data_IF_598490793383
#
_entry.id   IF_598490793383
#
_cell.length_a   1.000
_cell.length_b   1.000
_cell.length_c   1.000
_cell.angle_alpha   90.00
_cell.angle_beta   90.00
_cell.angle_gamma   90.00
#
_symmetry.space_group_name_H-M   'P 1'
#
loop_
_entity.id
_entity.type
_entity.pdbx_description
1 polymer ?
#
# COMPACT_ATOMS: atom_id res chain seq x y z
N UNK A 1 26.80 -17.86 23.42
CA UNK A 1 25.39 -18.32 23.35
C UNK A 1 25.79 -19.66 22.48
N UNK A 2 25.50 -20.73 23.24
CA UNK A 2 25.61 -22.01 22.42
C UNK A 2 25.01 -22.44 21.19
N UNK A 3 24.02 -21.47 21.03
CA UNK A 3 23.42 -22.12 19.59
C UNK A 3 22.51 -22.80 19.18
N UNK A 4 22.44 -23.72 20.71
CA UNK A 4 21.80 -25.19 20.73
C UNK A 4 20.62 -24.93 20.46
N UNK A 5 19.19 -26.00 19.48
CA UNK A 5 18.54 -25.93 19.83
C UNK A 5 17.86 -26.94 20.84
N UNK A 6 16.86 -26.42 21.76
CA UNK A 6 16.21 -26.97 22.54
C UNK A 6 14.66 -27.38 22.26
N UNK A 7 14.21 -28.34 22.20
CA UNK A 7 12.97 -28.74 22.41
C UNK A 7 12.68 -29.10 23.90
N UNK A 8 10.94 -28.17 24.33
CA UNK A 8 10.59 -28.39 25.18
C UNK A 8 9.43 -29.02 25.17
N UNK A 9 8.40 -30.02 25.86
CA UNK A 9 7.26 -30.67 25.90
C UNK A 9 6.35 -29.74 26.24
N UNK A 10 4.92 -29.43 26.15
CA UNK A 10 3.88 -28.74 26.11
C UNK A 10 3.45 -29.06 28.20
N UNK A 11 4.14 -30.04 28.70
CA UNK A 11 3.99 -29.73 29.85
C UNK A 11 5.24 -29.70 31.05
N UNK A 12 6.02 -28.62 30.24
CA UNK A 12 7.59 -27.66 30.83
C UNK A 12 7.06 -25.80 30.70
N UNK A 13 5.93 -25.93 29.77
CA UNK A 13 5.33 -24.59 29.84
C UNK A 13 5.25 -23.63 31.06
N UNK A 14 6.10 -22.55 31.31
CA UNK A 14 6.13 -22.17 32.58
C UNK A 14 6.85 -22.34 33.39
N UNK A 15 8.18 -23.41 33.01
CA UNK A 15 9.10 -24.16 33.66
C UNK A 15 10.48 -23.54 33.07
N UNK A 16 11.75 -24.05 34.00
CA UNK A 16 12.44 -23.53 33.87
C UNK A 16 13.85 -24.69 33.40
N UNK A 17 14.28 -24.98 32.05
CA UNK A 17 14.68 -26.28 31.74
C UNK A 17 16.44 -25.58 31.45
N UNK A 18 17.45 -26.35 32.06
CA UNK A 18 19.09 -26.10 31.78
C UNK A 18 19.09 -26.62 29.95
N UNK A 19 19.85 -26.18 29.93
CA UNK A 19 20.49 -26.74 27.97
C UNK A 19 21.45 -27.29 28.77
N UNK A 20 21.29 -28.54 27.71
CA UNK A 20 22.44 -29.58 28.12
C UNK A 20 24.05 -29.71 27.62
N UNK A 21 23.94 -28.47 26.92
CA UNK A 21 25.33 -27.87 26.03
C UNK A 21 26.19 -27.44 26.95
N UNK A 22 25.59 -26.30 27.53
CA UNK A 22 26.15 -25.00 27.92
C UNK A 22 25.55 -24.63 29.54
N UNK A 23 24.50 -25.76 30.00
CA UNK A 23 24.00 -25.34 31.77
C UNK A 23 23.43 -24.06 31.68
N UNK A 24 23.12 -23.64 30.87
CA UNK A 24 22.20 -21.94 31.15
C UNK A 24 20.51 -22.59 31.39
N UNK A 25 19.75 -22.13 32.17
CA UNK A 25 18.83 -22.15 32.45
C UNK A 25 17.82 -21.59 32.04
N UNK A 26 16.84 -21.46 30.87
CA UNK A 26 16.28 -20.88 30.45
C UNK A 26 14.75 -21.42 30.12
N UNK A 27 13.98 -20.34 30.64
CA UNK A 27 12.72 -20.18 30.78
C UNK A 27 11.59 -20.69 29.70
N UNK A 28 11.09 -21.86 29.89
CA UNK A 28 9.77 -21.72 28.88
C UNK A 28 8.66 -20.68 28.52
N UNK A 29 8.52 -19.81 28.13
CA UNK A 29 7.75 -18.95 27.56
C UNK A 29 5.96 -20.07 28.01
N UNK A 30 4.72 -19.30 28.48
CA UNK A 30 3.81 -19.94 28.66
C UNK A 30 3.10 -19.21 27.15
N UNK A 31 2.89 -20.57 26.33
CA UNK A 31 1.85 -20.63 25.46
C UNK A 31 0.71 -20.24 25.51
N UNK A 32 0.29 -18.65 25.46
CA UNK A 32 -0.89 -18.66 25.67
C UNK A 32 -2.34 -19.20 24.30
N UNK A 33 -2.98 -20.27 25.30
CA UNK A 33 -3.47 -20.75 24.19
C UNK A 33 -4.84 -20.06 24.17
N UNK A 34 -4.99 -19.44 23.08
CA UNK A 34 -6.12 -18.46 22.81
C UNK A 34 -7.47 -19.38 22.38
N UNK A 35 -7.97 -19.48 22.79
CA UNK A 35 -9.51 -20.26 22.88
C UNK A 35 -9.80 -20.18 21.82
N UNK A 36 -10.27 -21.75 21.38
CA UNK A 36 -10.88 -21.84 19.73
C UNK A 36 -12.23 -21.29 19.96
N UNK A 37 -12.09 -20.49 18.82
CA UNK A 37 -13.37 -19.37 18.21
C UNK A 37 -14.67 -20.08 18.44
N UNK A 38 -15.79 -19.35 19.17
CA UNK A 38 -17.41 -20.06 19.38
C UNK A 38 -17.42 -20.85 17.71
N UNK A 39 -17.91 -21.95 17.85
CA UNK A 39 -18.50 -23.00 17.09
C UNK A 39 -20.11 -22.33 17.39
N UNK A 40 -20.54 -21.77 16.33
CA UNK A 40 -21.58 -21.23 15.56
C UNK A 40 -22.51 -22.95 14.97
N UNK A 41 -23.02 -22.55 15.76
CA UNK A 41 -24.11 -23.91 15.98
C UNK A 41 -25.30 -23.29 15.24
N UNK A 42 -25.50 -24.00 14.29
CA UNK A 42 -26.71 -23.62 12.97
C UNK A 42 -28.00 -23.77 13.36
N UNK A 43 -28.29 -24.04 14.98
CA UNK A 43 -29.43 -24.58 15.18
C UNK A 43 -30.21 -22.85 15.83
N UNK A 44 -29.77 -21.98 16.77
CA UNK A 44 -30.42 -21.03 17.59
C UNK A 44 -30.02 -19.64 16.96
N UNK A 45 -30.49 -19.50 15.43
CA UNK A 45 -30.73 -18.06 14.98
C UNK A 45 -32.35 -17.77 14.87
N UNK A 46 -33.00 -17.99 15.50
CA UNK A 46 -34.57 -17.23 15.08
C UNK A 46 -34.08 -15.80 15.14
N UNK A 47 -34.32 -15.09 13.89
CA UNK A 47 -34.13 -14.10 13.36
C UNK A 47 -35.10 -13.88 12.38
N UNK A 48 -36.40 -12.74 13.15
CA UNK A 48 -37.10 -12.32 12.53
C UNK A 48 -37.11 -12.46 10.94
N UNK A 49 -38.34 -12.91 10.67
CA UNK A 49 -38.24 -13.00 9.23
C UNK A 49 -38.81 -11.34 8.11
N UNK A 50 -37.82 -11.03 7.95
CA UNK A 50 -38.17 -9.23 7.24
C UNK A 50 -37.67 -9.59 5.78
N UNK A 51 -38.40 -9.79 4.84
CA UNK A 51 -38.32 -9.60 3.33
C UNK A 51 -36.99 -9.84 2.31
N UNK A 52 -36.77 -11.02 2.45
CA UNK A 52 -36.01 -11.30 1.16
C UNK A 52 -37.41 -11.06 0.30
N UNK A 53 -37.29 -10.03 -0.65
CA UNK A 53 -37.61 -10.18 -2.17
C UNK A 53 -36.62 -9.51 -2.88
N UNK A 54 -36.33 -11.14 -3.33
CA UNK A 54 -35.60 -10.87 -4.92
C UNK A 54 -35.07 -12.45 -5.05
N UNK A 55 -35.97 -13.23 -5.97
CA UNK A 55 -35.67 -14.08 -6.83
C UNK A 55 -36.47 -14.77 -7.42
N UNK A 56 -37.77 -14.68 -6.92
CA UNK A 56 -38.62 -15.42 -7.08
C UNK A 56 -40.31 -15.07 -7.92
N UNK A 57 -39.89 -13.86 -8.41
CA UNK A 57 -40.54 -13.34 -9.51
C UNK A 57 -40.44 -13.43 -11.05
N UNK A 58 -39.20 -13.68 -11.17
CA UNK A 58 -38.86 -14.51 -13.19
C UNK A 58 -39.28 -15.58 -12.98
N UNK A 59 -39.12 -16.62 -11.89
CA UNK A 59 -39.42 -18.08 -11.81
C UNK A 59 -41.02 -18.33 -12.14
N UNK A 60 -41.76 -17.50 -11.56
CA UNK A 60 -42.92 -17.77 -11.81
C UNK A 60 -43.80 -17.34 -12.61
N UNK A 61 -42.92 -15.97 -13.24
CA UNK A 61 -43.29 -15.26 -14.49
C UNK A 61 -43.58 -16.10 -15.72
N UNK A 62 -42.04 -16.68 -15.81
CA UNK A 62 -41.71 -17.90 -16.40
C UNK A 62 -42.76 -19.16 -16.46
N UNK A 63 -42.84 -19.66 -15.52
CA UNK A 63 -43.68 -20.84 -15.47
C UNK A 63 -45.00 -20.50 -15.37
N UNK A 64 -45.80 -19.15 -15.83
CA UNK A 64 -47.04 -18.72 -16.21
C UNK A 64 -46.86 -18.48 -17.57
N UNK A 65 -45.90 -18.16 -18.13
CA UNK A 65 -45.95 -17.82 -19.28
C UNK A 65 -45.41 -19.37 -20.39
N UNK A 66 -45.37 -20.36 -20.01
CA UNK A 66 -45.10 -21.63 -20.42
C UNK A 66 -46.33 -22.15 -20.17
N UNK A 67 -47.53 -22.05 -18.83
CA UNK A 67 -48.82 -22.10 -19.19
C UNK A 67 -49.52 -21.55 -19.94
N UNK A 68 -49.62 -20.14 -20.02
CA UNK A 68 -50.60 -19.22 -21.44
C UNK A 68 -50.20 -19.52 -22.61
N UNK A 69 -48.73 -20.12 -22.74
CA UNK A 69 -48.28 -20.62 -24.25
C UNK A 69 -49.07 -21.96 -24.53
N UNK A 70 -49.05 -22.94 -23.72
CA UNK A 70 -49.49 -24.56 -23.98
C UNK A 70 -51.18 -24.29 -24.10
N UNK A 71 -52.03 -23.68 -23.05
CA UNK A 71 -53.47 -22.89 -23.26
C UNK A 71 -53.88 -22.52 -24.75
N UNK A 72 -52.83 -21.13 -25.34
CA UNK A 72 -53.18 -20.60 -25.91
C UNK A 72 -52.43 -21.73 -27.39
N UNK A 73 -51.72 -22.77 -26.99
CA UNK A 73 -51.25 -23.67 -28.64
C UNK A 73 -52.62 -24.49 -28.62
N UNK A 74 -53.29 -24.99 -27.45
CA UNK A 74 -54.71 -26.31 -27.52
C UNK A 74 -55.82 -25.70 -28.20
N UNK A 75 -55.79 -24.05 -27.88
CA UNK A 75 -57.27 -23.57 -28.10
C UNK A 75 -57.00 -23.54 -29.46
N UNK A 76 -55.64 -22.82 -30.07
CA UNK A 76 -55.26 -23.07 -31.44
C UNK A 76 -55.78 -24.22 -32.17
N UNK A 77 -55.12 -25.27 -31.84
CA UNK A 77 -55.13 -26.65 -32.20
C UNK A 77 -57.04 -27.17 -32.25
N UNK A 78 -57.36 -26.90 -30.86
CA UNK A 78 -59.00 -27.10 -31.12
C UNK A 78 -59.54 -26.04 -31.76
N UNK A 79 -59.42 -25.18 -32.57
CA UNK A 79 -60.19 -23.81 -33.74
C UNK A 79 -59.62 -24.74 -35.07
N UNK A 80 -58.12 -25.35 -35.15
CA UNK A 80 -57.59 -25.56 -36.27
C UNK A 80 -57.24 -24.50 -37.27
N UNK A 81 -56.27 -23.52 -36.31
CA UNK A 81 -56.07 -22.42 -36.87
C UNK A 81 -54.34 -22.65 -36.26
N UNK A 82 -53.37 -22.42 -37.20
CA UNK A 82 -51.71 -21.75 -36.72
C UNK A 82 -51.44 -21.06 -35.73
N UNK A 83 -50.66 -21.95 -34.64
CA UNK A 83 -50.39 -21.30 -33.52
C UNK A 83 -49.13 -19.89 -33.99
N UNK A 84 -49.45 -19.19 -33.70
CA UNK A 84 -48.77 -17.52 -33.44
C UNK A 84 -47.56 -17.35 -32.08
N UNK A 85 -46.50 -17.76 -32.16
CA UNK A 85 -45.86 -17.76 -31.44
C UNK A 85 -45.15 -16.46 -31.01
N UNK A 86 -45.21 -15.38 -32.16
CA UNK A 86 -44.48 -14.17 -31.93
C UNK A 86 -44.95 -13.11 -30.78
N UNK A 87 -46.27 -13.55 -30.49
CA UNK A 87 -46.64 -12.43 -28.98
C UNK A 87 -45.89 -12.97 -27.60
N UNK A 88 -44.87 -14.03 -27.71
CA UNK A 88 -44.22 -14.35 -26.31
C UNK A 88 -42.99 -14.34 -26.52
N UNK A 89 -42.30 -13.78 -27.49
CA UNK A 89 -41.18 -13.82 -27.91
C UNK A 89 -40.72 -12.12 -28.22
N UNK A 90 -41.19 -11.49 -26.75
CA UNK A 90 -40.93 -10.22 -26.49
C UNK A 90 -39.52 -10.43 -25.70
N UNK A 91 -38.37 -9.73 -26.74
CA UNK A 91 -37.23 -9.54 -26.82
C UNK A 91 -36.76 -8.44 -25.99
N UNK A 92 -37.43 -8.20 -24.72
CA UNK A 92 -38.04 -6.88 -23.86
C UNK A 92 -36.98 -6.87 -22.32
N UNK A 93 -36.15 -8.24 -22.42
CA UNK A 93 -35.17 -8.74 -21.29
C UNK A 93 -33.57 -7.57 -21.91
N UNK A 94 -33.08 -8.26 -23.09
CA UNK A 94 -31.87 -7.90 -23.66
C UNK A 94 -31.63 -6.68 -23.63
N UNK A 95 -32.47 -5.51 -23.90
CA UNK A 95 -32.29 -4.30 -24.21
C UNK A 95 -32.00 -3.62 -22.57
N UNK A 96 -32.95 -3.74 -21.31
CA UNK A 96 -32.50 -3.45 -20.36
C UNK A 96 -32.06 -4.04 -19.39
N UNK A 97 -30.95 -5.53 -19.89
CA UNK A 97 -29.54 -5.38 -19.32
C UNK A 97 -28.37 -5.13 -20.13
N UNK A 98 -28.34 -5.30 -21.45
CA UNK A 98 -27.65 -4.12 -22.29
C UNK A 98 -27.62 -2.42 -21.65
N UNK A 99 -28.62 -2.07 -21.36
CA UNK A 99 -28.23 -0.30 -20.56
C UNK A 99 -28.36 -0.49 -18.90
N UNK A 100 -28.07 -1.48 -18.17
CA UNK A 100 -27.67 -2.01 -17.08
C UNK A 100 -26.23 -1.87 -17.15
N UNK A 101 -25.43 -2.74 -18.18
CA UNK A 101 -24.25 -2.88 -18.28
C UNK A 101 -24.18 -1.74 -18.31
N UNK A 102 -23.60 -1.14 -20.17
CA UNK A 102 -23.61 0.01 -20.11
C UNK A 102 -22.97 1.10 -18.60
N UNK A 103 -24.51 1.39 -18.29
CA UNK A 103 -24.20 2.35 -16.61
C UNK A 103 -23.26 1.58 -15.96
N UNK A 104 -23.09 0.99 -15.68
CA UNK A 104 -22.40 -0.07 -14.62
C UNK A 104 -20.73 0.61 -15.18
N UNK A 105 -20.50 0.17 -16.64
CA UNK A 105 -19.05 0.28 -17.50
C UNK A 105 -18.83 1.94 -17.20
N UNK A 106 -20.01 2.75 -17.40
CA UNK A 106 -19.78 4.45 -17.50
C UNK A 106 -19.59 4.91 -15.79
N UNK A 107 -20.15 3.92 -14.83
CA UNK A 107 -19.59 4.48 -13.69
C UNK A 107 -18.14 3.69 -13.22
N UNK A 108 -17.94 2.60 -13.65
CA UNK A 108 -16.80 2.31 -13.45
C UNK A 108 -15.78 3.20 -14.02
N UNK A 109 -15.73 3.43 -15.30
CA UNK A 109 -14.39 4.01 -16.07
C UNK A 109 -14.74 5.82 -15.69
N UNK A 110 -15.96 5.89 -15.32
CA UNK A 110 -16.06 7.39 -14.51
C UNK A 110 -15.25 7.61 -13.00
N UNK A 111 -15.47 6.97 -12.04
CA UNK A 111 -14.97 6.19 -10.97
C UNK A 111 -13.61 5.94 -11.01
N UNK A 112 -13.20 5.49 -12.19
CA UNK A 112 -11.60 5.01 -12.28
C UNK A 112 -11.04 6.44 -12.80
N UNK A 113 -11.86 7.32 -13.68
CA UNK A 113 -11.39 8.74 -14.65
C UNK A 113 -10.75 9.58 -13.26
N UNK A 114 -12.24 9.67 -12.30
CA UNK A 114 -12.08 10.41 -10.90
C UNK A 114 -10.91 10.11 -9.98
N UNK A 115 -10.93 8.63 -9.84
CA UNK A 115 -9.80 8.36 -9.15
C UNK A 115 -8.17 8.67 -9.11
N UNK A 116 -8.31 8.82 -10.80
CA UNK A 116 -7.06 9.37 -11.39
C UNK A 116 -6.73 10.88 -11.23
N UNK A 117 -7.86 11.96 -10.86
CA UNK A 117 -7.91 13.22 -11.27
C UNK A 117 -8.43 13.14 -9.93
N UNK A 118 -7.98 12.81 -9.20
CA UNK A 118 -7.74 13.53 -7.14
C UNK A 118 -6.70 13.60 -7.45
N UNK A 119 -6.61 15.14 -6.85
CA UNK A 119 -5.29 15.81 -6.84
C UNK A 119 -4.61 15.49 -5.85
N UNK A 120 -3.52 15.27 -6.17
CA UNK A 120 -2.06 14.62 -5.20
C UNK A 120 -2.55 15.79 -3.90
N UNK A 121 -2.48 15.48 -2.97
CA UNK A 121 -2.34 16.44 -1.59
C UNK A 121 -1.28 16.94 -1.60
N UNK A 122 -0.93 18.66 -1.32
CA UNK A 122 0.65 19.00 -0.76
C UNK A 122 0.91 18.53 0.60
N UNK A 123 2.14 17.64 0.11
CA UNK A 123 2.68 17.28 1.69
C UNK A 123 3.67 18.81 2.13
N UNK A 124 3.23 19.26 3.34
CA UNK A 124 3.27 20.49 3.97
C UNK A 124 4.91 19.84 5.05
N UNK A 125 6.19 20.46 5.17
CA UNK A 125 6.92 19.86 5.82
C UNK A 125 6.85 21.05 7.24
N UNK A 126 6.42 19.91 7.85
CA UNK A 126 5.85 20.87 9.60
C UNK A 126 7.58 20.95 9.99
N UNK A 127 7.40 21.64 10.87
CA UNK A 127 8.86 22.42 11.42
C UNK A 127 9.36 21.28 12.73
N UNK A 128 8.31 20.59 13.18
CA UNK A 128 8.61 19.36 13.97
C UNK A 128 9.46 18.20 13.38
N UNK A 129 8.93 17.98 12.06
CA UNK A 129 9.19 17.05 10.98
C UNK A 129 11.17 17.39 10.81
N UNK A 130 10.60 18.65 10.21
CA UNK A 130 12.31 19.05 10.09
C UNK A 130 13.00 19.25 11.16
N UNK A 131 13.13 19.72 12.47
CA UNK A 131 13.09 19.36 13.92
C UNK A 131 13.58 18.01 14.06
N UNK A 132 12.91 17.11 13.97
CA UNK A 132 13.29 15.61 13.71
C UNK A 132 14.65 15.42 13.02
N UNK A 133 14.41 15.25 11.51
CA UNK A 133 15.08 15.29 10.98
C UNK A 133 16.69 15.78 11.52
N UNK A 134 17.04 17.10 11.39
CA UNK A 134 17.82 17.64 11.95
C UNK A 134 18.59 16.87 12.76
N UNK A 135 17.86 16.70 14.06
CA UNK A 135 18.34 15.89 14.79
C UNK A 135 18.70 14.52 14.98
N UNK A 136 18.44 13.49 13.99
CA UNK A 136 18.73 12.63 13.65
C UNK A 136 19.85 12.83 12.70
N UNK A 137 20.19 13.62 11.47
CA UNK A 137 21.51 13.82 11.30
C UNK A 137 22.16 14.33 11.80
N UNK A 138 22.52 15.01 13.10
CA UNK A 138 23.34 15.60 14.21
C UNK A 138 23.46 14.58 15.18
N UNK A 139 23.43 13.27 14.78
CA UNK A 139 23.61 12.50 16.30
C UNK A 139 24.79 12.85 17.11
N UNK A 140 24.31 13.07 18.14
CA UNK A 140 25.20 13.58 18.95
C UNK A 140 24.75 13.48 20.67
N UNK A 141 24.79 12.33 20.64
CA UNK A 141 24.06 11.65 22.30
C UNK A 141 25.19 10.74 22.85
N UNK A 142 25.12 10.43 24.13
CA UNK A 142 25.92 9.19 24.68
C UNK A 142 25.55 7.83 23.99
N UNK A 143 24.44 7.39 23.36
CA UNK A 143 24.22 6.34 22.64
C UNK A 143 25.43 5.95 21.55
N UNK A 144 24.86 4.36 21.63
CA UNK A 144 26.27 3.54 21.05
C UNK A 144 26.67 3.81 19.32
N UNK A 145 27.83 3.65 18.90
CA UNK A 145 27.99 4.02 17.67
C UNK A 145 26.89 3.59 16.35
N UNK A 146 26.58 2.28 16.83
CA UNK A 146 25.76 1.44 15.82
C UNK A 146 24.25 2.12 15.83
N UNK A 147 23.76 2.89 16.93
CA UNK A 147 22.53 3.43 17.26
C UNK A 147 22.85 4.81 16.71
N UNK A 148 23.85 5.83 16.70
CA UNK A 148 24.30 7.35 16.17
C UNK A 148 23.96 7.23 14.86
N UNK A 149 24.77 6.00 13.98
CA UNK A 149 24.86 5.85 12.60
C UNK A 149 22.96 5.21 11.93
N UNK A 150 22.62 4.37 12.66
CA UNK A 150 21.41 3.92 12.61
C UNK A 150 20.02 5.54 12.46
N UNK A 151 20.20 5.64 13.07
CA UNK A 151 19.39 7.55 13.09
C UNK A 151 19.91 8.58 12.34
N UNK A 152 21.24 8.59 11.84
CA UNK A 152 21.84 9.25 10.99
C UNK A 152 21.09 8.92 9.46
N UNK A 153 21.21 7.22 9.38
CA UNK A 153 20.89 6.76 7.89
C UNK A 153 19.53 6.94 7.55
N UNK A 154 18.75 6.71 9.17
CA UNK A 154 17.18 6.48 8.66
C UNK A 154 16.97 7.89 8.51
N UNK A 155 17.24 9.14 8.90
CA UNK A 155 17.17 10.72 8.71
C UNK A 155 17.14 10.98 7.50
N UNK A 156 18.51 10.20 7.03
CA UNK A 156 18.98 10.67 5.58
C UNK A 156 17.52 10.07 4.64
N UNK A 157 17.56 8.60 4.62
CA UNK A 157 17.03 8.28 4.03
C UNK A 157 15.11 8.99 3.75
N UNK A 158 14.65 9.09 5.19
CA UNK A 158 13.88 9.43 5.12
C UNK A 158 13.16 11.32 4.72
N UNK A 159 14.40 12.19 4.39
CA UNK A 159 15.17 13.27 3.73
C UNK A 159 14.48 12.91 1.98
N UNK A 160 15.22 11.76 1.69
CA UNK A 160 15.04 11.59 0.28
C UNK A 160 13.68 11.12 -0.27
N UNK A 161 12.95 10.80 0.45
CA UNK A 161 11.60 9.77 0.44
C UNK A 161 10.71 11.05 0.54
N UNK A 162 10.58 12.40 1.51
CA UNK A 162 9.90 13.08 1.77
C UNK A 162 10.04 13.87 0.33
N UNK A 163 11.03 14.14 0.05
CA UNK A 163 11.22 14.95 -1.32
C UNK A 163 10.53 14.24 -2.41
N UNK A 164 10.56 13.36 -2.38
CA UNK A 164 10.39 12.16 -3.57
C UNK A 164 8.45 12.50 -3.49
N UNK A 165 8.31 12.00 -2.35
CA UNK A 165 6.69 12.80 -2.13
C UNK A 165 6.12 14.12 -2.56
N UNK A 166 6.73 14.85 -2.10
CA UNK A 166 6.60 16.50 -2.20
C UNK A 166 6.73 16.72 -3.89
N UNK A 167 7.42 16.22 -4.54
CA UNK A 167 7.57 16.04 -5.95
C UNK A 167 6.49 15.72 -6.72
N UNK A 168 6.21 14.39 -5.96
CA UNK A 168 4.88 14.06 -7.00
C UNK A 168 3.40 15.10 -6.55
N UNK A 169 3.30 16.21 -5.92
CA UNK A 169 2.27 17.29 -5.77
C UNK A 169 2.52 18.15 -7.28
N UNK A 170 4.08 18.14 -7.50
CA UNK A 170 4.30 19.22 -8.62
C UNK A 170 4.41 18.93 -10.11
N UNK A 171 3.26 19.25 -10.66
CA UNK A 171 2.58 19.35 -11.89
C UNK A 171 2.78 20.68 -12.61
N UNK A 172 2.73 21.42 -11.84
CA UNK A 172 2.51 22.96 -12.81
C UNK A 172 4.02 23.81 -11.72
N UNK A 173 4.18 25.18 -12.70
CA UNK A 173 5.08 25.89 -12.46
C UNK A 173 4.60 26.53 -10.79
N UNK A 174 3.99 26.84 -10.87
CA UNK A 174 3.02 27.24 -9.86
C UNK A 174 3.05 26.60 -8.59
N UNK A 175 2.60 25.34 -8.41
CA UNK A 175 3.06 24.13 -7.49
C UNK A 175 4.14 24.29 -7.05
N UNK A 176 5.34 24.00 -7.99
CA UNK A 176 7.05 23.82 -7.82
C UNK A 176 6.69 24.84 -6.78
N UNK A 177 6.72 26.20 -7.15
CA UNK A 177 7.10 27.22 -6.38
C UNK A 177 6.73 27.30 -4.70
N UNK A 178 5.50 26.75 -4.78
CA UNK A 178 4.85 26.46 -3.65
C UNK A 178 5.43 25.86 -2.96
N UNK A 179 6.25 24.76 -3.20
CA UNK A 179 6.84 23.52 -2.42
C UNK A 179 8.65 23.60 -2.40
N UNK A 180 9.33 24.90 -3.14
CA UNK A 180 10.47 24.82 -3.84
C UNK A 180 11.10 25.19 -2.24
N UNK A 181 10.38 25.70 -1.94
CA UNK A 181 11.07 26.25 -0.06
C UNK A 181 11.10 25.06 0.74
N UNK A 182 10.27 24.28 1.08
CA UNK A 182 10.27 22.86 1.71
C UNK A 182 11.58 22.03 1.09
N UNK A 183 11.50 22.09 -0.30
CA UNK A 183 12.90 21.23 -0.94
C UNK A 183 13.77 21.52 -0.71
N UNK A 184 14.06 22.82 -0.86
CA UNK A 184 15.33 23.19 -0.57
C UNK A 184 15.92 23.21 1.09
N UNK A 185 14.72 23.13 2.03
CA UNK A 185 15.12 22.44 3.48
C UNK A 185 15.64 21.08 3.32
N UNK A 186 15.02 20.80 3.18
CA UNK A 186 14.84 19.06 3.18
C UNK A 186 16.46 18.97 2.70
N UNK A 187 16.88 19.57 1.29
CA UNK A 187 18.30 19.13 0.56
C UNK A 187 19.10 19.65 1.46
N UNK A 188 18.71 20.48 2.52
CA UNK A 188 20.14 21.34 3.08
C UNK A 188 20.37 20.31 4.30
N UNK A 189 19.23 19.91 4.80
CA UNK A 189 19.33 18.35 5.74
C UNK A 189 19.87 17.28 5.54
N UNK A 190 19.65 17.19 4.05
CA UNK A 190 20.18 15.56 3.01
C UNK A 190 21.69 16.03 3.02
N UNK A 191 21.90 17.18 3.00
CA UNK A 191 23.58 17.10 2.53
C UNK A 191 24.16 17.55 3.59
N UNK A 192 24.02 17.58 4.84
CA UNK A 192 24.29 17.53 6.17
C UNK A 192 25.04 16.40 6.63
N UNK A 193 26.70 16.65 6.62
CA UNK A 193 27.57 15.40 6.77
C UNK A 193 27.48 15.12 8.03
N UNK A 194 27.28 14.10 8.84
CA UNK A 194 27.49 13.89 10.31
C UNK A 194 29.13 13.42 10.51
N UNK A 195 29.54 14.13 11.08
CA UNK A 195 30.83 14.09 11.36
C UNK A 195 31.53 12.87 11.97
N UNK A 196 30.69 11.66 12.69
CA UNK A 196 31.01 10.46 13.50
C UNK A 196 31.12 9.59 12.68
N UNK A 197 29.93 9.50 11.43
CA UNK A 197 30.21 8.87 10.19
C UNK A 197 31.56 9.08 9.30
N UNK A 198 31.59 9.74 9.25
CA UNK A 198 33.09 10.57 8.65
C UNK A 198 34.45 9.94 9.46
N UNK A 199 34.57 9.77 10.40
CA UNK A 199 35.27 9.55 11.49
C UNK A 199 35.34 8.17 11.86
N UNK A 200 34.45 7.17 11.63
CA UNK A 200 34.40 5.57 11.38
C UNK A 200 35.13 5.60 10.67
N UNK A 201 36.56 5.33 10.95
CA UNK A 201 37.35 4.29 10.01
C UNK A 201 37.09 3.25 9.00
N UNK A 202 36.97 3.26 7.58
CA UNK A 202 36.40 2.28 6.97
C UNK A 202 37.53 0.76 7.14
N UNK A 203 38.15 1.15 8.24
CA UNK A 203 38.92 0.04 8.36
C UNK A 203 38.59 -0.74 9.76
N UNK A 204 37.71 -0.64 10.40
CA UNK A 204 37.24 -0.46 11.99
C UNK A 204 36.48 -2.19 11.37
N UNK A 205 37.12 -3.85 11.95
CA UNK A 205 36.50 -5.12 11.84
C UNK A 205 35.32 -5.24 12.17
N UNK A 206 34.44 -3.80 12.81
CA UNK A 206 32.80 -4.07 13.53
C UNK A 206 32.19 -4.85 12.24
N UNK A 207 31.91 -5.76 11.77
CA UNK A 207 30.98 -6.78 10.60
C UNK A 207 29.74 -5.67 10.79
N UNK A 208 29.34 -5.81 12.21
CA UNK A 208 27.87 -4.69 12.14
C UNK A 208 27.84 -3.64 11.68
N UNK A 209 28.59 -2.68 11.51
CA UNK A 209 29.06 -1.59 10.56
C UNK A 209 29.08 -2.16 9.72
N UNK A 210 29.53 -2.72 8.82
CA UNK A 210 29.29 -3.23 7.35
C UNK A 210 28.39 -3.53 7.29
N UNK A 211 26.65 -4.39 8.06
CA UNK A 211 25.41 -4.70 7.30
C UNK A 211 25.01 -3.64 7.69
N UNK A 212 25.03 -2.28 8.79
CA UNK A 212 24.43 -1.04 8.72
C UNK A 212 24.80 -0.29 7.15
N UNK A 213 26.25 0.00 6.88
CA UNK A 213 26.42 0.12 5.53
C UNK A 213 25.78 -0.64 4.66
N UNK A 214 25.53 -1.33 4.53
CA UNK A 214 25.30 -2.52 3.54
C UNK A 214 23.49 -1.97 3.11
N UNK A 215 22.47 -2.09 4.33
CA UNK A 215 21.53 -1.62 4.53
C UNK A 215 21.01 -0.21 4.35
N UNK A 216 22.34 0.70 4.38
CA UNK A 216 22.07 2.05 4.08
C UNK A 216 22.07 1.82 2.40
N UNK A 217 23.09 1.40 1.80
CA UNK A 217 23.22 1.36 0.73
C UNK A 217 21.82 1.26 -0.72
N UNK A 218 21.51 0.05 0.12
CA UNK A 218 20.04 -0.19 -0.38
C UNK A 218 19.00 0.33 -0.17
N UNK A 219 18.75 0.65 0.90
CA UNK A 219 17.69 1.64 0.86
C UNK A 219 17.64 2.95 0.38
N UNK A 220 18.98 3.52 0.62
CA UNK A 220 19.62 5.26 -0.18
C UNK A 220 19.26 4.91 -1.52
N UNK A 221 19.62 3.52 -2.22
CA UNK A 221 19.65 3.33 -3.93
C UNK A 221 17.53 3.13 -4.36
N UNK A 222 17.18 2.63 -3.27
CA UNK A 222 15.69 2.61 -3.58
C UNK A 222 15.06 4.23 -3.01
N UNK A 223 15.48 5.02 -2.18
CA UNK A 223 14.83 6.35 -2.34
C UNK A 223 15.28 6.76 -3.70
N UNK A 224 16.56 6.89 -4.05
CA UNK A 224 17.23 7.73 -5.22
C UNK A 224 16.11 7.06 -6.41
N UNK A 225 16.08 5.97 -6.62
CA UNK A 225 15.44 5.37 -8.07
C UNK A 225 13.93 6.29 -8.03
N UNK A 226 12.94 6.26 -6.77
CA UNK A 226 12.35 6.50 -6.68
C UNK A 226 11.96 8.48 -6.87
N UNK A 227 13.01 8.93 -6.53
CA UNK A 227 13.28 10.71 -6.28
C UNK A 227 14.00 10.94 -8.23
N UNK A 228 14.46 9.78 -8.83
CA UNK A 228 14.69 10.07 -9.94
C UNK A 228 13.86 10.05 -11.51
N UNK A 229 13.03 8.72 -10.74
CA UNK A 229 11.38 8.95 -11.66
C UNK A 229 10.60 9.71 -11.41
N UNK A 230 10.57 10.73 -9.73
CA UNK A 230 9.87 11.84 -10.05
C UNK A 230 10.43 12.93 -11.07
N UNK A 231 11.71 12.84 -11.00
CA UNK A 231 12.70 14.22 -11.75
C UNK A 231 12.15 13.80 -13.21
N UNK A 232 12.75 12.47 -14.02
CA UNK A 232 12.17 12.47 -14.86
C UNK A 232 10.30 12.51 -15.80
N UNK A 233 9.76 12.37 -14.39
CA UNK A 233 8.12 12.58 -14.87
C UNK A 233 8.11 13.97 -14.87
N UNK A 234 8.68 15.13 -14.28
CA UNK A 234 8.48 16.40 -14.22
C UNK A 234 9.29 17.29 -15.60
N UNK A 235 10.38 15.91 -15.68
CA UNK A 235 10.92 16.91 -17.43
C UNK A 235 10.60 16.69 -18.15
N UNK A 236 9.38 15.30 -18.46
CA UNK A 236 8.75 15.16 -18.96
C UNK A 236 7.71 15.44 -19.60
N UNK A 237 6.60 16.57 -18.21
CA UNK A 237 5.80 17.46 -19.01
C UNK A 237 6.73 18.79 -18.55
N UNK A 238 7.20 19.60 -18.39
CA UNK A 238 8.09 20.91 -18.50
C UNK A 238 9.79 20.84 -17.98
N UNK A 239 10.72 20.43 -19.15
CA UNK A 239 11.72 20.66 -18.91
C UNK A 239 12.13 21.87 -18.50
N UNK A 240 11.78 23.16 -18.62
CA UNK A 240 12.55 23.81 -17.70
C UNK A 240 11.80 24.17 -16.39
N UNK A 241 11.19 23.58 -15.80
CA UNK A 241 10.70 23.28 -14.77
C UNK A 241 11.68 22.27 -14.40
N UNK A 242 12.05 21.01 -14.45
CA UNK A 242 13.16 20.31 -14.23
C UNK A 242 14.59 20.91 -13.78
N UNK A 243 14.54 21.51 -15.32
CA UNK A 243 16.06 22.80 -15.21
C UNK A 243 16.06 23.40 -13.73
N UNK A 244 15.08 24.08 -13.35
CA UNK A 244 14.77 24.97 -12.04
C UNK A 244 14.97 24.05 -10.92
N UNK A 245 14.80 23.49 -10.86
CA UNK A 245 14.53 21.91 -9.87
C UNK A 245 16.01 21.82 -9.37
N UNK A 246 16.68 21.20 -10.38
CA UNK A 246 17.73 20.71 -10.56
C UNK A 246 18.82 21.61 -10.08
N UNK A 247 18.75 22.90 -10.75
CA UNK A 247 20.16 23.80 -9.82
C UNK A 247 19.57 24.80 -8.45
N UNK A 248 18.07 24.61 -7.86
CA UNK A 248 17.58 24.43 -6.89
C UNK A 248 18.15 23.90 -5.69
N UNK A 249 18.27 22.64 -6.04
CA UNK A 249 17.55 21.75 -5.03
C UNK A 249 19.07 20.76 -5.48
N UNK A 250 19.86 20.56 -4.43
CA UNK A 250 21.66 20.37 -4.64
C UNK A 250 21.45 18.51 -4.75
N UNK A 251 20.43 18.00 -4.00
CA UNK A 251 20.37 16.41 -3.42
C UNK A 251 20.08 15.70 -5.02
N UNK A 252 18.93 16.77 -5.28
CA UNK A 252 18.82 16.34 -7.01
C UNK A 252 19.92 15.94 -8.28
N UNK A 253 20.34 17.29 -8.01
CA UNK A 253 22.05 16.73 -8.50
C UNK A 253 23.29 15.77 -8.38
N UNK A 254 22.73 15.55 -6.87
CA UNK A 254 23.66 14.24 -6.61
C UNK A 254 23.07 13.06 -7.10
N UNK A 255 21.68 12.75 -7.89
CA UNK A 255 21.76 11.49 -8.08
C UNK A 255 22.56 11.36 -9.41
N UNK A 256 22.44 12.13 -9.90
CA UNK A 256 23.56 12.41 -11.59
C UNK A 256 25.01 11.92 -11.43
N UNK A 257 25.68 11.97 -9.96
CA UNK A 257 26.60 11.72 -9.47
C UNK A 257 26.88 10.02 -8.90
N UNK A 258 25.89 9.44 -9.13
CA UNK A 258 25.93 8.10 -8.59
C UNK A 258 25.85 7.06 -9.40
N UNK A 259 24.92 7.73 -10.70
CA UNK A 259 25.43 7.24 -12.40
C UNK A 259 26.22 6.85 -13.14
N UNK A 260 27.68 6.80 -12.57
CA UNK A 260 28.56 6.16 -12.86
C UNK A 260 29.20 4.87 -12.51
#
# INVERSE_FOLDING_TARGET
>A
MCSSTISASEGEQGTSVDCPECGASLTVPDQSVEAPAPIISRADSKVESSDEKESSADDAAAKSIFRAKRKAQQEAESEGKEFDSSKFDKDTSSRNTLYGVFAVLVISIGGYAYYLARPVQRLVLTDEMATALLQGVNTRDDSSVTSLLGNYMEAQCTCTETMGKILAYVNSQEKLEEVLGDLKRLSQIAITQNPLVNAVDRNRPDMQLMAVMEEYKGRQAGAHVKLEEEVKRIQKIDPEMAAKLRDDVAAIGLLDMFQN
#
